data_IF_237749940478
#
_entry.id   IF_237749940478
#
_cell.length_a   1.000
_cell.length_b   1.000
_cell.length_c   1.000
_cell.angle_alpha   90.00
_cell.angle_beta   90.00
_cell.angle_gamma   90.00
#
_symmetry.space_group_name_H-M   'P 1'
#
loop_
_entity.id
_entity.type
_entity.pdbx_description
1 polymer ?
#
# COMPACT_ATOMS: atom_id res chain seq x y z
N UNK A 1 11.31 -37.63 -44.57
CA UNK A 1 10.32 -37.80 -43.46
C UNK A 1 10.82 -36.92 -42.72
N UNK A 2 10.46 -35.93 -42.84
CA UNK A 2 10.76 -34.47 -41.54
C UNK A 2 9.78 -34.70 -40.48
N UNK A 3 10.31 -35.10 -39.02
CA UNK A 3 9.36 -35.57 -38.32
C UNK A 3 8.38 -34.27 -37.80
N UNK A 4 7.13 -33.94 -37.62
CA UNK A 4 6.74 -32.45 -37.12
C UNK A 4 6.48 -32.50 -35.69
N UNK A 5 7.79 -33.86 -34.90
CA UNK A 5 7.24 -33.47 -33.19
C UNK A 5 7.90 -32.83 -32.89
N UNK A 6 9.25 -32.29 -32.87
CA UNK A 6 10.03 -31.53 -32.53
C UNK A 6 9.20 -30.18 -32.68
N UNK A 7 8.19 -29.02 -33.82
CA UNK A 7 7.85 -28.01 -33.59
C UNK A 7 6.52 -28.28 -32.33
N UNK A 8 5.97 -29.07 -32.06
CA UNK A 8 5.04 -28.92 -31.25
C UNK A 8 5.26 -29.33 -29.54
N UNK A 9 6.83 -29.36 -29.64
CA UNK A 9 7.51 -29.34 -28.12
C UNK A 9 7.82 -28.22 -27.70
N UNK A 10 8.06 -27.30 -28.77
CA UNK A 10 8.76 -25.73 -28.46
C UNK A 10 7.63 -24.45 -28.63
N UNK A 11 6.47 -25.27 -28.39
CA UNK A 11 4.96 -24.39 -28.13
C UNK A 11 4.78 -24.49 -26.46
N UNK A 12 5.10 -25.86 -26.00
CA UNK A 12 4.45 -26.32 -24.61
C UNK A 12 5.68 -25.31 -23.53
N UNK A 13 6.55 -24.72 -24.10
CA UNK A 13 7.92 -23.88 -23.11
C UNK A 13 7.77 -22.34 -22.53
N UNK A 14 6.92 -22.07 -23.90
CA UNK A 14 6.38 -20.69 -23.70
C UNK A 14 5.74 -20.07 -23.00
N UNK A 15 4.63 -20.70 -22.62
CA UNK A 15 3.72 -20.86 -21.21
C UNK A 15 3.95 -20.64 -20.47
N UNK A 16 4.79 -21.08 -19.78
CA UNK A 16 5.21 -21.25 -17.94
C UNK A 16 5.91 -19.73 -17.73
N UNK A 17 6.13 -18.65 -18.43
CA UNK A 17 7.03 -17.84 -17.93
C UNK A 17 6.22 -16.64 -17.44
N UNK A 18 5.14 -16.73 -17.72
CA UNK A 18 4.49 -15.38 -17.25
C UNK A 18 3.41 -16.00 -15.96
N UNK A 19 4.00 -16.18 -15.42
CA UNK A 19 3.41 -16.68 -13.92
C UNK A 19 3.75 -16.08 -12.32
N UNK A 20 4.78 -15.43 -12.85
CA UNK A 20 5.30 -15.06 -11.49
C UNK A 20 5.44 -13.56 -10.68
N UNK A 21 5.04 -12.78 -11.10
CA UNK A 21 4.41 -11.37 -10.66
C UNK A 21 2.87 -10.75 -10.97
N UNK A 22 2.20 -11.55 -10.50
CA UNK A 22 0.66 -11.02 -10.37
C UNK A 22 0.04 -10.79 -9.04
N UNK A 23 0.67 -11.53 -8.28
CA UNK A 23 0.17 -11.67 -6.65
C UNK A 23 0.66 -10.35 -5.73
N UNK A 24 1.74 -10.09 -6.15
CA UNK A 24 2.09 -8.82 -5.02
C UNK A 24 1.56 -7.64 -5.63
N UNK A 25 1.01 -7.62 -6.55
CA UNK A 25 -0.11 -6.09 -7.14
C UNK A 25 -1.02 -5.85 -6.99
N UNK A 26 -1.88 -7.27 -6.65
CA UNK A 26 -3.07 -7.56 -6.39
C UNK A 26 -3.81 -6.00 -5.40
N UNK A 27 -3.34 -5.86 -4.36
CA UNK A 27 -3.74 -5.04 -3.60
C UNK A 27 -2.98 -3.88 -3.49
N UNK A 28 -1.95 -3.56 -4.59
CA UNK A 28 -1.32 -2.28 -4.46
C UNK A 28 -2.36 -1.35 -5.03
N UNK A 29 -3.05 -1.41 -5.82
CA UNK A 29 -3.89 -0.44 -6.46
C UNK A 29 -5.05 0.13 -5.63
N UNK A 30 -5.87 -1.09 -4.71
CA UNK A 30 -6.72 -0.37 -3.79
C UNK A 30 -5.86 0.60 -2.38
N UNK A 31 -4.83 -0.14 -2.02
CA UNK A 31 -3.68 0.60 -0.91
C UNK A 31 -3.69 2.08 -1.85
N UNK A 32 -3.47 1.89 -2.72
CA UNK A 32 -3.20 3.64 -3.82
C UNK A 32 -4.48 4.13 -3.58
N UNK A 33 -5.52 3.60 -4.18
CA UNK A 33 -6.67 4.23 -4.01
C UNK A 33 -6.95 4.76 -2.57
N UNK A 34 -6.75 3.92 -1.27
CA UNK A 34 -7.03 4.00 0.11
C UNK A 34 -6.11 5.63 0.29
N UNK A 35 -5.14 5.58 0.21
CA UNK A 35 -3.80 6.67 0.90
C UNK A 35 -3.99 7.77 -0.41
N UNK A 36 -4.76 7.75 -1.41
CA UNK A 36 -5.09 9.28 -2.01
C UNK A 36 -5.99 9.44 -1.93
N UNK A 37 -6.93 9.14 -1.77
CA UNK A 37 -8.41 9.56 -1.09
C UNK A 37 -8.32 9.81 0.32
N UNK A 38 -7.36 9.14 1.60
CA UNK A 38 -7.44 9.99 2.59
C UNK A 38 -6.69 11.21 2.41
N UNK A 39 -5.64 11.20 1.70
CA UNK A 39 -4.91 12.45 1.60
C UNK A 39 -5.55 13.49 1.18
N UNK A 40 -6.48 13.06 0.13
CA UNK A 40 -7.17 14.37 -0.50
C UNK A 40 -8.64 14.22 0.53
N UNK A 41 -9.12 14.03 1.38
CA UNK A 41 -9.85 14.62 2.57
C UNK A 41 -9.27 14.99 3.49
N UNK A 42 -8.36 14.44 3.41
CA UNK A 42 -7.62 16.10 4.70
C UNK A 42 -7.38 17.07 4.29
N UNK A 43 -6.80 17.36 2.57
CA UNK A 43 -6.58 18.38 2.64
C UNK A 43 -7.63 19.02 2.10
N UNK A 44 -8.65 18.79 1.65
CA UNK A 44 -9.72 19.30 1.78
C UNK A 44 -10.58 19.30 2.43
N UNK A 45 -10.24 19.22 4.04
CA UNK A 45 -10.83 19.47 5.20
C UNK A 45 -12.58 18.75 5.16
N UNK A 46 -12.40 17.48 4.29
CA UNK A 46 -13.70 16.64 4.18
C UNK A 46 -13.46 15.67 5.54
N UNK A 47 -13.15 15.70 6.82
CA UNK A 47 -13.03 15.21 7.73
C UNK A 47 -14.37 13.78 8.06
N UNK A 48 -15.11 13.98 7.79
CA UNK A 48 -16.61 12.61 7.59
C UNK A 48 -15.81 12.00 6.45
N UNK A 49 -15.69 11.88 5.50
CA UNK A 49 -14.52 11.14 4.34
C UNK A 49 -13.38 10.16 5.01
N UNK A 50 -12.82 11.26 5.95
CA UNK A 50 -11.21 11.12 6.41
C UNK A 50 -11.74 9.86 7.11
N UNK A 51 -12.53 10.13 8.18
CA UNK A 51 -12.78 9.07 9.59
C UNK A 51 -13.48 8.24 8.86
N UNK A 52 -13.83 7.94 7.52
CA UNK A 52 -14.61 6.74 7.08
C UNK A 52 -13.03 5.59 5.88
N UNK A 53 -11.62 6.55 6.20
CA UNK A 53 -10.87 6.16 5.76
C UNK A 53 -9.48 5.67 6.43
N UNK A 54 -9.77 6.30 7.24
CA UNK A 54 -8.41 6.58 8.88
C UNK A 54 -8.91 5.98 9.97
N UNK A 55 -8.77 5.65 10.55
CA UNK A 55 -9.16 5.69 12.53
C UNK A 55 -8.64 6.98 13.21
N UNK A 56 -9.53 7.25 13.54
CA UNK A 56 -9.63 8.85 14.25
C UNK A 56 -8.72 8.47 15.57
N UNK A 57 -7.67 9.46 15.88
CA UNK A 57 -6.85 9.83 17.04
C UNK A 57 -5.75 8.56 17.04
N UNK A 58 -5.78 7.73 15.89
CA UNK A 58 -4.42 6.78 15.64
C UNK A 58 -3.28 7.55 15.17
N UNK A 59 -2.14 6.62 15.03
CA UNK A 59 -0.98 7.10 14.63
C UNK A 59 -0.94 7.94 13.06
N UNK A 60 -1.52 7.77 12.05
CA UNK A 60 -1.91 8.52 10.84
C UNK A 60 -2.53 10.02 11.14
N UNK A 61 -3.81 9.78 11.86
CA UNK A 61 -4.12 11.06 12.17
C UNK A 61 -3.80 12.31 13.09
N UNK A 62 -3.02 11.78 13.66
CA UNK A 62 -2.16 12.29 14.35
C UNK A 62 -0.77 13.17 13.65
N UNK A 63 -0.20 12.20 12.97
CA UNK A 63 0.72 12.59 12.01
C UNK A 63 0.54 13.45 11.36
N UNK A 64 -0.83 13.33 10.40
CA UNK A 64 -1.33 14.06 9.47
C UNK A 64 -1.36 15.47 10.02
N UNK A 65 -2.14 15.38 11.35
CA UNK A 65 -2.26 17.17 12.47
C UNK A 65 -0.91 17.53 12.79
N UNK A 66 -0.21 16.46 13.03
CA UNK A 66 1.25 17.16 13.66
C UNK A 66 2.16 17.93 12.18
N UNK A 67 2.11 17.30 10.79
CA UNK A 67 2.63 17.76 9.60
C UNK A 67 1.75 18.66 8.48
N UNK A 68 0.94 19.39 8.70
CA UNK A 68 0.10 19.56 8.37
C UNK A 68 0.74 20.27 6.81
N UNK A 69 -0.34 19.80 5.52
CA UNK A 69 0.61 19.86 4.53
C UNK A 69 1.75 19.62 3.73
N UNK A 70 2.89 18.85 4.29
CA UNK A 70 3.99 18.25 4.02
C UNK A 70 4.40 17.31 3.37
N UNK A 71 3.31 16.85 3.18
CA UNK A 71 3.01 15.32 2.62
C UNK A 71 2.31 15.73 1.08
N UNK A 72 3.51 15.30 0.05
CA UNK A 72 3.16 15.93 -0.70
C UNK A 72 2.49 15.05 -2.09
N UNK A 73 3.23 13.44 -2.16
CA UNK A 73 2.92 12.52 -2.89
C UNK A 73 3.15 11.23 -1.88
N UNK A 74 1.91 9.93 -2.07
CA UNK A 74 2.41 8.59 -0.98
C UNK A 74 2.45 7.76 -2.50
N UNK A 75 3.52 7.05 -2.42
CA UNK A 75 3.15 5.67 -3.44
C UNK A 75 3.63 4.25 -3.17
N UNK A 76 2.85 3.47 -3.13
CA UNK A 76 2.51 2.15 -2.72
C UNK A 76 4.14 1.26 -3.25
N UNK A 77 4.43 0.90 -2.47
CA UNK A 77 5.92 0.12 -3.11
C UNK A 77 5.37 -1.53 -2.81
N UNK A 78 5.01 -1.89 -1.99
CA UNK A 78 4.55 -3.09 -1.82
C UNK A 78 3.06 -3.50 -1.17
N UNK A 79 2.21 -4.35 -1.22
CA UNK A 79 0.82 -4.42 -0.31
C UNK A 79 0.81 -6.02 -0.38
N UNK A 80 0.51 -6.34 0.48
CA UNK A 80 0.28 -8.46 0.73
C UNK A 80 -0.95 -7.91 1.67
N UNK A 81 -2.15 -8.94 1.07
CA UNK A 81 -2.88 -9.51 2.09
C UNK A 81 -2.85 -10.54 2.65
N UNK A 82 -3.25 -10.30 4.51
CA UNK A 82 -2.92 -11.24 5.28
C UNK A 82 -3.73 -12.06 5.91
N UNK A 83 -4.12 -12.91 6.76
CA UNK A 83 -4.99 -13.20 7.12
C UNK A 83 -6.12 -13.14 7.75
N UNK A 84 -7.49 -12.82 7.69
CA UNK A 84 -8.52 -12.35 7.92
C UNK A 84 -8.92 -10.87 7.06
N UNK A 85 -8.44 -10.87 6.01
CA UNK A 85 -8.31 -9.72 4.59
C UNK A 85 -7.77 -8.62 4.52
N UNK A 86 -6.84 -8.47 5.95
CA UNK A 86 -5.84 -7.26 6.02
C UNK A 86 -5.27 -6.79 5.26
N UNK A 87 -5.22 -5.80 4.80
CA UNK A 87 -3.72 -5.36 3.64
C UNK A 87 -2.94 -4.62 4.49
N UNK A 88 -1.68 -5.38 4.49
CA UNK A 88 0.11 -4.89 4.76
C UNK A 88 0.39 -4.43 4.10
N UNK A 89 0.93 -3.11 3.76
CA UNK A 89 1.65 -2.14 2.82
C UNK A 89 2.75 -1.15 3.61
N UNK A 90 3.67 -1.36 2.25
CA UNK A 90 4.70 -0.44 2.76
C UNK A 90 4.47 0.48 1.70
N UNK A 91 4.50 1.94 2.21
CA UNK A 91 4.68 3.00 1.15
C UNK A 91 5.62 4.04 1.35
N UNK A 92 5.61 4.47 0.04
CA UNK A 92 6.94 5.67 0.25
C UNK A 92 6.55 7.19 0.20
N UNK A 93 6.43 7.65 1.09
CA UNK A 93 6.21 9.22 1.90
C UNK A 93 6.82 9.92 0.66
N UNK A 94 6.88 10.88 0.24
CA UNK A 94 7.48 12.02 -0.09
C UNK A 94 6.74 13.16 0.44
N UNK A 95 7.76 14.22 1.20
CA UNK A 95 7.62 15.05 1.75
C UNK A 95 8.15 16.66 0.88
N UNK A 96 7.91 17.84 0.85
CA UNK A 96 7.83 18.98 0.32
C UNK A 96 8.81 19.83 1.38
N UNK A 97 10.07 19.68 1.12
CA UNK A 97 10.52 20.78 2.43
C UNK A 97 11.23 21.98 0.86
N UNK A 98 11.10 23.05 1.97
CA UNK A 98 11.47 24.21 1.05
C UNK A 98 12.83 24.24 0.43
N UNK A 99 13.67 23.65 0.37
CA UNK A 99 14.94 23.47 -0.17
C UNK A 99 15.12 21.79 -0.70
N UNK A 100 13.96 21.14 -0.99
CA UNK A 100 14.18 19.70 -1.67
C UNK A 100 13.12 18.67 -1.25
N UNK A 101 13.05 17.44 -1.33
CA UNK A 101 12.15 16.83 -1.14
C UNK A 101 13.09 15.45 -0.23
N UNK A 102 12.15 15.10 0.60
CA UNK A 102 12.57 14.38 1.82
C UNK A 102 11.85 12.75 1.19
N UNK A 103 12.22 11.61 1.35
CA UNK A 103 11.50 10.15 1.19
C UNK A 103 11.43 9.77 2.47
N UNK A 104 10.42 9.26 2.89
CA UNK A 104 10.72 8.37 3.87
C UNK A 104 9.73 7.18 3.60
N UNK A 105 9.93 6.19 4.38
CA UNK A 105 9.32 4.49 4.37
C UNK A 105 7.82 4.52 5.08
N UNK A 106 7.27 3.96 5.11
CA UNK A 106 6.06 3.93 6.16
C UNK A 106 5.35 2.30 5.95
N UNK A 107 5.06 1.83 6.89
CA UNK A 107 4.01 0.69 6.61
C UNK A 107 2.88 0.89 7.60
N UNK A 108 1.89 0.36 6.14
CA UNK A 108 0.28 1.00 6.71
C UNK A 108 -0.56 -0.77 7.01
N UNK A 109 -1.61 -0.62 7.67
CA UNK A 109 -2.07 -1.96 7.82
C UNK A 109 -3.99 -1.00 7.58
N UNK A 110 -4.31 -2.20 6.76
CA UNK A 110 -5.43 -1.51 5.89
C UNK A 110 -6.78 -3.11 5.89
N UNK A 111 -7.48 -2.78 7.44
CA UNK A 111 -8.57 -3.60 8.12
C UNK A 111 -9.93 -3.26 6.97
N UNK A 112 -10.05 -4.75 6.61
CA UNK A 112 -11.88 -4.38 5.93
C UNK A 112 -12.78 -3.68 6.62
N UNK A 113 -13.51 -2.93 5.80
CA UNK A 113 -14.28 -2.16 6.49
C UNK A 113 -15.83 -2.01 5.74
N UNK A 114 -16.67 -2.01 6.34
CA UNK A 114 -18.10 -2.01 5.78
C UNK A 114 -18.66 -0.65 5.57
N UNK A 115 -18.10 0.62 6.47
CA UNK A 115 -18.19 1.99 5.96
C UNK A 115 -17.53 2.56 5.32
N UNK A 116 -16.27 2.15 5.27
CA UNK A 116 -15.66 2.80 4.28
C UNK A 116 -15.95 2.56 2.84
N UNK A 117 -15.78 3.83 1.69
CA UNK A 117 -16.20 3.69 0.58
C UNK A 117 -14.86 2.76 -0.18
N UNK A 118 -14.56 2.43 0.22
CA UNK A 118 -13.01 1.24 -0.95
C UNK A 118 -13.03 -0.13 -0.21
N UNK A 119 -14.02 -0.52 1.06
CA UNK A 119 -13.84 -1.05 1.51
C UNK A 119 -12.86 -1.53 2.75
N UNK A 120 -12.36 -0.56 2.99
CA UNK A 120 -10.99 -0.44 3.95
C UNK A 120 -10.57 0.18 4.30
N UNK A 121 -10.36 0.60 5.73
CA UNK A 121 -9.79 1.68 6.52
C UNK A 121 -8.40 1.11 6.69
N UNK A 122 -7.47 2.75 6.86
CA UNK A 122 -6.16 2.55 7.50
C UNK A 122 -6.56 2.43 9.00
N UNK A 123 -5.96 1.22 9.70
CA UNK A 123 -6.46 1.06 11.12
C UNK A 123 -4.80 1.27 11.84
N UNK A 124 -4.05 0.79 11.20
CA UNK A 124 -2.62 1.23 11.70
C UNK A 124 -1.48 2.01 10.51
N UNK A 125 -0.52 2.77 10.93
CA UNK A 125 0.34 2.99 10.74
C UNK A 125 1.87 3.82 11.08
N UNK A 126 3.06 3.68 10.33
CA UNK A 126 3.99 3.54 11.24
C UNK A 126 5.21 4.11 10.31
N UNK A 127 5.72 4.95 9.75
CA UNK A 127 6.87 5.77 9.47
C UNK A 127 8.58 5.33 10.20
N UNK A 128 9.15 4.31 9.29
CA UNK A 128 10.35 3.67 9.29
C UNK A 128 11.40 4.63 9.48
N UNK A 129 11.99 4.33 10.65
CA UNK A 129 13.34 5.40 10.69
C UNK A 129 14.46 4.40 9.91
N UNK A 130 14.46 3.51 9.44
CA UNK A 130 15.12 2.72 8.40
C UNK A 130 14.82 1.78 7.59
N UNK A 131 15.46 1.11 7.08
CA UNK A 131 15.11 -0.13 5.79
C UNK A 131 13.84 -1.00 6.39
N UNK A 132 12.46 -1.15 6.05
CA UNK A 132 10.98 -1.54 6.83
C UNK A 132 10.10 -2.32 5.43
N UNK A 133 9.97 -3.48 5.53
CA UNK A 133 9.42 -4.33 4.64
C UNK A 133 8.13 -4.91 4.99
N UNK A 134 7.32 -5.32 4.20
CA UNK A 134 6.06 -6.36 4.83
C UNK A 134 6.19 -7.85 5.10
N UNK A 135 6.27 -8.51 6.16
CA UNK A 135 6.62 -9.43 6.57
C UNK A 135 5.19 -10.31 6.59
N UNK A 136 5.46 -11.73 6.01
CA UNK A 136 4.31 -12.92 6.41
C UNK A 136 4.38 -13.17 7.52
N UNK A 137 3.73 -12.59 8.86
CA UNK A 137 4.29 -12.93 9.93
C UNK A 137 3.69 -12.17 11.13
N UNK A 138 3.06 -12.87 12.39
CA UNK A 138 2.46 -12.23 13.17
C UNK A 138 3.78 -11.34 14.36
N UNK A 139 3.99 -10.49 13.68
CA UNK A 139 5.73 -9.72 14.22
C UNK A 139 5.57 -8.26 14.59
N UNK A 140 4.80 -7.38 15.59
CA UNK A 140 4.48 -5.81 15.88
C UNK A 140 5.28 -5.18 15.20
N UNK A 141 5.18 -3.93 15.31
CA UNK A 141 5.94 -2.71 15.11
C UNK A 141 7.05 -2.45 15.96
N UNK A 142 8.41 -2.70 15.80
CA UNK A 142 9.31 -2.11 16.69
C UNK A 142 9.51 -1.08 16.59
N UNK A 143 9.63 -0.29 17.76
CA UNK A 143 9.94 0.74 18.16
C UNK A 143 11.55 0.87 18.28
#
# INVERSE_FOLDING_TARGET
MHSPTILLLLSAVIGLSYGTIYWSQKHMDAVQTQVNLALHAYRTENYGLLYDLIEHGKGIDRYMKTHPNQIYRITVEEALEVNGGTIKSKVGIMIDLNEGSLHYDALLDLAPSKTSPTGYIISQGVICQGPCGVRTGNVGFFN
#
